data_IF_122172158331
#
_entry.id   IF_122172158331
#
_cell.length_a   1.000
_cell.length_b   1.000
_cell.length_c   1.000
_cell.angle_alpha   90.00
_cell.angle_beta   90.00
_cell.angle_gamma   90.00
#
_symmetry.space_group_name_H-M   'P 1'
#
loop_
_entity.id
_entity.type
_entity.pdbx_description
1 polymer ?
#
# COMPACT_ATOMS: atom_id res chain seq x y z
N UNK A 1 -3.22 -0.82 -10.58
CA UNK A 1 -2.14 -1.30 -8.95
C UNK A 1 -3.10 -1.47 -7.93
N UNK A 2 -3.94 -0.83 -7.64
CA UNK A 2 -5.12 -1.23 -6.78
C UNK A 2 -5.40 -2.42 -6.17
N UNK A 3 -6.07 -3.21 -7.14
CA UNK A 3 -6.32 -4.40 -7.06
C UNK A 3 -5.42 -5.41 -6.94
N UNK A 4 -4.04 -5.39 -7.50
CA UNK A 4 -2.63 -5.81 -6.99
C UNK A 4 -2.64 -5.46 -5.49
N UNK A 5 -2.58 -4.24 -5.03
CA UNK A 5 -1.93 -4.21 -3.69
C UNK A 5 -3.01 -4.72 -2.72
N UNK A 6 -4.11 -5.01 -3.00
CA UNK A 6 -5.61 -5.22 -2.08
C UNK A 6 -5.10 -6.74 -2.13
N UNK A 7 -4.42 -7.67 -3.20
CA UNK A 7 -4.49 -8.95 -3.33
C UNK A 7 -3.43 -9.21 -2.43
N UNK A 8 -2.34 -7.97 -2.09
CA UNK A 8 -0.89 -8.48 -1.43
C UNK A 8 -1.59 -7.83 0.13
N UNK A 9 -2.16 -7.39 0.61
CA UNK A 9 -2.29 -6.54 1.86
C UNK A 9 -3.65 -7.34 2.60
N UNK A 10 -4.46 -7.69 1.96
CA UNK A 10 -5.83 -8.13 2.43
C UNK A 10 -5.53 -9.85 3.36
N UNK A 11 -4.53 -10.59 3.01
CA UNK A 11 -4.36 -11.42 3.34
C UNK A 11 -3.88 -11.59 4.65
N UNK A 12 -2.85 -10.28 4.98
CA UNK A 12 -1.96 -9.91 6.30
C UNK A 12 -3.21 -9.34 7.50
N UNK A 13 -4.51 -9.29 6.87
CA UNK A 13 -4.73 -8.01 7.68
C UNK A 13 -6.11 -8.69 8.76
N UNK A 14 -6.25 -8.38 9.94
CA UNK A 14 -7.48 -9.30 10.20
C UNK A 14 -8.76 -8.64 9.86
N UNK A 15 -8.99 -7.18 10.41
CA UNK A 15 -10.25 -6.04 10.20
C UNK A 15 -10.43 -5.80 8.24
N UNK A 16 -10.62 -6.65 7.57
CA UNK A 16 -10.63 -5.99 6.45
C UNK A 16 -11.84 -5.60 5.82
N UNK A 17 -12.89 -5.38 6.85
CA UNK A 17 -14.03 -4.22 6.50
C UNK A 17 -13.43 -2.82 6.51
N UNK A 18 -12.65 -2.18 7.88
CA UNK A 18 -12.32 -1.52 7.81
C UNK A 18 -10.81 -0.95 6.78
N UNK A 19 -10.61 -2.30 6.20
CA UNK A 19 -9.37 -1.74 4.83
C UNK A 19 -9.60 -0.76 3.67
N UNK A 20 -9.47 0.45 3.60
CA UNK A 20 -9.36 1.69 2.52
C UNK A 20 -8.38 1.25 1.55
N UNK A 21 -8.50 1.32 0.25
CA UNK A 21 -7.20 1.59 -0.57
C UNK A 21 -7.66 2.77 -1.58
N UNK A 22 -6.65 3.91 -1.57
CA UNK A 22 -7.01 4.78 -2.15
C UNK A 22 -5.84 5.36 -3.42
N UNK A 23 -6.46 5.59 -4.54
CA UNK A 23 -5.38 6.16 -5.60
C UNK A 23 -5.32 7.65 -5.93
N UNK A 24 -3.84 7.81 -5.64
CA UNK A 24 -4.38 9.71 -6.08
C UNK A 24 -3.23 9.63 -7.23
N UNK A 25 -3.45 10.23 -8.36
CA UNK A 25 -3.58 10.05 -9.63
C UNK A 25 -1.81 10.62 -10.13
N UNK A 26 -1.14 10.46 -11.07
CA UNK A 26 0.09 10.74 -11.02
C UNK A 26 -0.46 12.46 -11.90
N UNK A 27 0.85 13.29 -11.63
CA UNK A 27 0.64 14.64 -11.74
C UNK A 27 1.97 14.81 -12.44
N UNK A 28 2.42 15.91 -12.96
CA UNK A 28 3.44 16.49 -13.99
C UNK A 28 4.48 16.10 -13.04
N UNK A 29 5.88 15.06 -13.15
CA UNK A 29 6.87 15.18 -12.24
C UNK A 29 6.56 14.47 -10.90
N UNK A 30 5.46 13.95 -10.79
CA UNK A 30 5.33 13.10 -9.21
C UNK A 30 4.52 11.98 -9.33
N UNK A 31 4.83 10.79 -8.88
CA UNK A 31 4.33 9.28 -9.27
C UNK A 31 2.89 9.10 -8.73
N UNK A 32 2.03 8.26 -9.24
CA UNK A 32 0.80 7.76 -8.53
C UNK A 32 1.00 7.61 -7.47
N UNK A 33 0.28 8.06 -6.04
CA UNK A 33 0.03 6.95 -4.86
C UNK A 33 -1.17 6.51 -4.63
N UNK A 34 -0.37 5.31 -3.88
CA UNK A 34 -2.07 3.98 -3.85
C UNK A 34 -1.67 4.68 -1.97
N UNK A 35 -2.79 4.39 -1.17
CA UNK A 35 -2.52 4.85 0.40
C UNK A 35 -3.88 3.53 0.74
N UNK A 36 -2.89 3.16 1.14
CA UNK A 36 -3.62 1.67 2.22
C UNK A 36 -3.67 2.03 3.37
N UNK A 37 -5.23 1.94 3.96
CA UNK A 37 -5.82 2.44 5.32
C UNK A 37 -6.28 1.46 6.18
N UNK A 38 -5.79 1.42 7.18
CA UNK A 38 -6.25 0.26 7.76
C UNK A 38 -6.19 0.82 9.71
N UNK A 39 -6.87 -0.53 10.25
CA UNK A 39 -6.71 0.42 11.31
C UNK A 39 -4.86 -0.37 12.53
N UNK A 40 -5.70 0.41 13.39
CA UNK A 40 -3.69 0.66 14.22
C UNK A 40 -3.30 -0.69 13.82
N UNK A 41 -3.75 -1.92 14.83
CA UNK A 41 -3.06 -3.30 14.87
C UNK A 41 -2.82 -3.30 13.41
N UNK A 42 -3.38 -3.61 12.46
CA UNK A 42 -3.26 -4.05 11.22
C UNK A 42 -2.47 -2.97 10.19
N UNK A 43 -2.07 -1.73 10.61
CA UNK A 43 -1.52 -0.94 10.28
C UNK A 43 0.21 -1.41 10.35
N UNK A 44 -0.12 -1.30 11.75
CA UNK A 44 1.74 -1.69 12.45
C UNK A 44 1.80 -3.40 12.15
N UNK A 45 1.00 -3.79 11.47
CA UNK A 45 1.44 -5.34 10.59
C UNK A 45 1.70 -5.32 9.17
N UNK A 46 1.11 -4.35 8.69
CA UNK A 46 2.14 -3.88 7.44
C UNK A 46 3.31 -3.20 6.99
N UNK A 47 3.54 -2.65 8.23
CA UNK A 47 4.99 -1.73 8.15
C UNK A 47 5.42 -2.77 9.17
N UNK A 48 5.44 -3.78 9.86
CA UNK A 48 6.60 -4.59 10.40
C UNK A 48 7.70 -3.74 11.15
N UNK A 49 8.77 -4.44 11.49
CA UNK A 49 9.55 -4.20 12.36
C UNK A 49 10.53 -3.04 11.32
N UNK A 50 10.84 -2.07 11.82
CA UNK A 50 12.06 -1.39 11.03
C UNK A 50 11.08 -0.41 9.84
N UNK A 51 10.32 -1.02 9.61
CA UNK A 51 9.54 -0.70 8.47
C UNK A 51 10.01 -2.03 7.01
N UNK A 52 9.83 -3.16 7.33
CA UNK A 52 10.22 -4.29 6.55
C UNK A 52 9.29 -5.19 5.97
N UNK A 53 8.14 -5.39 6.61
CA UNK A 53 7.23 -5.50 5.62
C UNK A 53 6.55 -4.29 4.79
N UNK A 54 6.78 -3.10 5.00
CA UNK A 54 6.27 -2.17 3.94
C UNK A 54 7.03 -2.36 2.77
N UNK A 55 8.48 -1.83 3.15
CA UNK A 55 9.63 -2.27 2.30
C UNK A 55 9.47 -3.24 1.27
N UNK A 56 9.34 -4.64 1.62
CA UNK A 56 8.72 -5.60 0.88
C UNK A 56 7.42 -5.27 0.15
N UNK A 57 6.48 -5.01 0.51
CA UNK A 57 5.76 -4.84 -0.05
C UNK A 57 5.75 -3.99 -0.97
N UNK A 58 6.34 -2.48 -1.44
CA UNK A 58 6.92 -1.79 -2.18
C UNK A 58 7.29 -2.11 -3.50
N UNK A 59 8.54 -3.11 -3.03
CA UNK A 59 9.47 -3.61 -3.93
C UNK A 59 8.71 -4.66 -4.80
N UNK A 60 7.61 -5.68 -4.39
CA UNK A 60 6.88 -6.07 -5.59
C UNK A 60 6.14 -5.06 -5.94
N UNK A 61 5.15 -4.22 -5.71
CA UNK A 61 4.80 -3.37 -6.08
C UNK A 61 5.36 -2.60 -7.29
N UNK A 62 6.77 -1.97 -7.01
CA UNK A 62 7.34 -1.33 -7.71
C UNK A 62 7.20 -2.56 -9.11
N UNK A 63 7.93 -3.83 -9.16
CA UNK A 63 8.25 -4.69 -10.05
C UNK A 63 7.00 -4.47 -11.18
N UNK A 64 6.08 -4.75 -10.66
CA UNK A 64 4.77 -4.74 -11.25
C UNK A 64 4.37 -3.32 -12.05
N UNK A 65 4.67 -2.25 -11.04
CA UNK A 65 4.09 -1.04 -11.86
C UNK A 65 5.18 -0.83 -12.81
N UNK A 66 6.34 -1.36 -13.12
CA UNK A 66 7.78 -1.15 -14.17
C UNK A 66 7.25 -1.96 -15.15
N UNK A 67 6.72 -3.22 -14.94
CA UNK A 67 6.08 -3.84 -16.04
C UNK A 67 4.92 -3.28 -16.85
N UNK A 68 4.09 -2.68 -16.36
CA UNK A 68 2.83 -1.71 -16.86
C UNK A 68 3.47 0.34 -17.18
N UNK A 69 5.02 0.31 -17.43
CA UNK A 69 5.41 1.47 -17.51
C UNK A 69 5.06 2.73 -16.31
N UNK A 70 4.38 2.56 -15.34
CA UNK A 70 4.16 3.33 -13.93
C UNK A 70 4.76 3.32 -13.26
N UNK A 71 4.88 4.50 -12.50
CA UNK A 71 5.34 4.87 -11.30
C UNK A 71 4.78 4.78 -9.96
N UNK A 72 4.58 4.11 -8.92
CA UNK A 72 3.69 4.17 -7.98
C UNK A 72 4.39 4.20 -6.58
N UNK A 73 3.60 4.90 -5.62
CA UNK A 73 3.97 5.48 -4.08
C UNK A 73 3.31 4.75 -3.62
N UNK A 74 3.82 3.70 -2.84
CA UNK A 74 2.67 3.13 -1.85
C UNK A 74 2.82 3.70 -0.07
N UNK A 75 1.49 4.33 0.47
CA UNK A 75 1.89 4.61 1.58
C UNK A 75 0.84 4.02 2.62
N UNK A 76 1.18 3.99 3.84
CA UNK A 76 0.52 2.97 4.58
C UNK A 76 -0.22 3.99 5.89
N UNK A 77 -1.45 3.93 6.35
CA UNK A 77 -1.95 5.11 7.02
C UNK A 77 -2.78 4.11 8.23
N UNK A 78 -3.00 4.61 8.99
CA UNK A 78 -4.11 4.36 10.25
C UNK A 78 -5.28 5.36 10.26
N UNK A 79 -6.27 4.87 11.05
CA UNK A 79 -7.49 5.56 11.20
C UNK A 79 -7.33 6.60 12.43
N UNK A 80 -6.27 5.59 13.31
CA UNK A 80 -6.08 6.18 14.26
C UNK A 80 -4.94 6.25 14.79
N UNK A 81 -5.14 8.21 14.53
CA UNK A 81 -3.92 8.50 14.58
C UNK A 81 -3.33 9.15 16.01
#
# INVERSE_FOLDING_TARGET
MEKIVREIVEPMISNKSALMIKTVPAVENEPAEIIVIADKADTARLIGKGGSVANAIRKVVSVKARLDNVHVKVKFESYDE
#
